data_IF_524530075509
#
_entry.id   IF_524530075509
#
_cell.length_a   1.000
_cell.length_b   1.000
_cell.length_c   1.000
_cell.angle_alpha   90.00
_cell.angle_beta   90.00
_cell.angle_gamma   90.00
#
_symmetry.space_group_name_H-M   'P 1'
#
loop_
_entity.id
_entity.type
_entity.pdbx_description
1 polymer ?
#
# COMPACT_ATOMS: atom_id res chain seq x y z
N UNK A 1 14.96 4.45 -0.79
CA UNK A 1 14.88 4.06 -1.70
C UNK A 1 15.42 3.90 -3.07
N UNK A 2 16.44 3.30 -3.26
CA UNK A 2 17.65 3.67 -4.47
C UNK A 2 16.20 3.47 -6.22
N UNK A 3 16.75 4.32 -6.94
CA UNK A 3 16.23 4.03 -7.57
C UNK A 3 16.54 2.97 -9.01
N UNK A 4 17.64 2.25 -8.64
CA UNK A 4 18.06 0.92 -9.35
C UNK A 4 17.47 0.02 -8.97
N UNK A 5 16.34 -0.30 -7.67
CA UNK A 5 15.64 -1.35 -7.13
C UNK A 5 14.71 -1.24 -8.28
N UNK A 6 14.19 -0.71 -9.02
CA UNK A 6 13.34 -0.80 -9.99
C UNK A 6 11.91 -0.93 -9.83
N UNK A 7 11.39 -0.28 -8.45
CA UNK A 7 10.16 -0.65 -7.75
C UNK A 7 9.60 0.04 -8.58
N UNK A 8 8.38 -0.50 -8.64
CA UNK A 8 6.61 0.10 -9.44
C UNK A 8 5.90 -0.12 -8.75
N UNK A 9 4.65 0.55 -8.67
CA UNK A 9 3.12 0.15 -8.40
C UNK A 9 2.83 -1.02 -8.87
N UNK A 10 2.49 -1.70 -7.80
CA UNK A 10 1.77 -3.66 -8.43
C UNK A 10 0.41 -3.17 -8.22
N UNK A 11 -0.50 -2.01 -7.85
CA UNK A 11 -1.58 -2.43 -7.90
C UNK A 11 -2.49 -1.78 -8.53
N UNK A 12 -1.36 -0.79 -9.83
CA UNK A 12 -2.29 -0.43 -10.85
C UNK A 12 -1.29 0.02 -12.04
N UNK A 13 -1.18 1.00 -12.49
CA UNK A 13 -0.29 1.21 -13.77
C UNK A 13 1.29 1.41 -13.82
N UNK A 14 1.92 0.88 -12.71
CA UNK A 14 3.19 0.42 -12.63
C UNK A 14 4.06 1.96 -12.86
N UNK A 15 3.80 2.85 -11.61
CA UNK A 15 4.02 4.43 -11.73
C UNK A 15 5.60 4.08 -10.95
N UNK A 16 6.32 4.87 -11.29
CA UNK A 16 7.76 4.28 -10.58
C UNK A 16 7.79 5.13 -8.87
N UNK A 17 7.91 3.81 -8.28
CA UNK A 17 7.99 4.13 -6.42
C UNK A 17 8.73 5.82 -6.23
N UNK A 18 10.02 5.49 -6.67
CA UNK A 18 11.31 6.54 -6.91
C UNK A 18 10.35 7.91 -6.99
N UNK A 19 9.58 8.21 -7.49
CA UNK A 19 8.95 9.64 -8.03
C UNK A 19 7.82 9.67 -7.29
N UNK A 20 7.13 8.80 -6.98
CA UNK A 20 6.22 8.66 -6.00
C UNK A 20 6.49 9.27 -4.50
N UNK A 21 7.74 8.93 -4.34
CA UNK A 21 8.66 9.42 -3.20
C UNK A 21 9.12 10.73 -3.11
N UNK A 22 8.89 11.21 -4.41
CA UNK A 22 9.73 12.50 -4.34
C UNK A 22 8.35 13.45 -5.01
N UNK A 23 7.46 13.98 -3.82
CA UNK A 23 6.14 14.96 -3.80
C UNK A 23 7.18 16.44 -4.05
N UNK A 24 6.27 17.19 -5.32
CA UNK A 24 6.60 18.95 -5.38
C UNK A 24 6.78 19.47 -4.13
N UNK A 25 7.66 20.24 -4.21
CA UNK A 25 8.13 21.17 -3.06
C UNK A 25 6.78 21.53 -2.18
N UNK A 26 5.94 22.29 -3.06
CA UNK A 26 4.81 22.90 -2.59
C UNK A 26 3.78 22.14 -2.07
N UNK A 27 3.62 20.87 -2.29
CA UNK A 27 3.07 19.54 -1.52
C UNK A 27 2.99 19.04 -0.59
N UNK A 28 2.62 20.17 0.70
CA UNK A 28 3.10 19.39 2.44
C UNK A 28 2.45 18.13 2.36
N UNK A 29 3.04 16.86 2.10
CA UNK A 29 2.50 15.38 2.21
C UNK A 29 2.99 15.48 4.06
N UNK A 30 1.82 14.33 4.52
CA UNK A 30 1.84 14.43 6.26
C UNK A 30 1.67 12.86 6.31
N UNK A 31 0.78 12.07 5.67
CA UNK A 31 0.93 10.62 5.57
C UNK A 31 1.00 9.64 4.48
N UNK A 32 0.97 8.49 5.03
CA UNK A 32 0.87 7.64 3.59
C UNK A 32 0.15 6.32 4.05
N UNK A 33 -0.28 5.95 3.01
CA UNK A 33 -1.50 4.87 2.86
C UNK A 33 -1.05 3.86 2.36
N UNK A 34 -1.16 2.88 2.52
CA UNK A 34 -1.09 1.29 1.82
C UNK A 34 -2.35 1.18 2.10
N UNK A 35 -2.24 0.81 0.17
CA UNK A 35 -4.03 -0.11 -0.13
C UNK A 35 -3.83 -1.48 -0.09
N UNK A 36 -4.39 -2.20 0.40
CA UNK A 36 -4.72 -3.55 0.78
C UNK A 36 -6.22 -4.34 0.50
N UNK A 37 -6.89 -3.17 -0.07
CA UNK A 37 -8.44 -3.36 -0.19
C UNK A 37 -8.05 -4.96 -1.16
N UNK A 38 -7.41 -4.91 -2.56
CA UNK A 38 -8.12 -5.76 -3.27
C UNK A 38 -9.50 -6.15 -3.64
N UNK A 39 -10.11 -4.70 -4.20
CA UNK A 39 -11.64 -5.20 -4.46
C UNK A 39 -11.77 -5.47 -6.07
N UNK A 40 -10.66 -5.81 -6.60
CA UNK A 40 -11.36 -6.60 -8.09
C UNK A 40 -12.07 -7.78 -7.45
N UNK A 41 -12.86 -8.56 -8.61
CA UNK A 41 -13.46 -9.78 -8.31
C UNK A 41 -12.21 -10.52 -8.64
N UNK A 42 -12.08 -12.01 -7.88
CA UNK A 42 -11.20 -12.83 -8.13
C UNK A 42 -9.59 -12.47 -7.69
N UNK A 43 -9.16 -11.69 -7.50
CA UNK A 43 -7.60 -11.53 -7.00
C UNK A 43 -7.38 -11.83 -5.41
N UNK A 44 -6.55 -11.93 -5.49
CA UNK A 44 -6.26 -12.53 -4.04
C UNK A 44 -4.29 -12.51 -3.78
N UNK A 45 -3.27 -11.83 -4.85
CA UNK A 45 -2.50 -11.98 -4.39
C UNK A 45 -2.01 -10.74 -3.13
N UNK A 46 -2.73 -10.01 -3.06
CA UNK A 46 -2.72 -8.97 -1.96
C UNK A 46 -2.52 -9.50 -0.48
N UNK A 47 -3.96 -10.26 -0.40
CA UNK A 47 -4.45 -11.20 0.34
C UNK A 47 -3.54 -11.84 0.70
N UNK A 48 -2.85 -12.96 -0.25
CA UNK A 48 -1.68 -13.78 0.61
C UNK A 48 -1.00 -13.52 0.79
N UNK A 49 -0.44 -12.22 -0.04
CA UNK A 49 0.56 -11.40 0.42
C UNK A 49 0.97 -11.09 1.87
N UNK A 50 -0.45 -10.42 2.33
CA UNK A 50 -0.49 -10.14 3.93
C UNK A 50 -0.80 -11.08 4.90
N UNK A 51 -1.09 -11.91 4.34
CA UNK A 51 -0.92 -13.39 4.90
C UNK A 51 0.11 -14.05 5.47
N UNK A 52 1.02 -13.83 4.20
CA UNK A 52 2.23 -14.98 4.74
C UNK A 52 3.85 -13.87 4.65
N UNK A 53 3.52 -12.73 4.51
CA UNK A 53 4.75 -11.68 4.44
C UNK A 53 3.95 -10.52 5.88
N UNK A 54 3.37 -10.26 6.15
CA UNK A 54 2.94 -9.43 7.03
C UNK A 54 4.00 -8.44 7.82
N UNK A 55 5.13 -8.92 8.02
CA UNK A 55 5.99 -8.41 8.48
C UNK A 55 6.68 -7.43 7.39
N UNK A 56 7.07 -7.49 6.17
CA UNK A 56 7.35 -6.97 5.12
C UNK A 56 6.24 -5.59 4.82
N UNK A 57 5.43 -6.13 5.21
CA UNK A 57 4.05 -4.80 4.56
C UNK A 57 3.92 -3.89 5.91
N UNK A 58 4.23 -4.18 6.59
CA UNK A 58 4.90 -2.76 7.88
C UNK A 58 6.02 -2.48 7.52
N UNK A 59 7.37 -3.27 7.60
CA UNK A 59 8.36 -2.35 7.55
C UNK A 59 8.50 -1.86 5.91
N UNK A 60 7.71 -2.05 5.18
CA UNK A 60 7.51 -1.32 3.77
C UNK A 60 7.14 0.03 3.94
N UNK A 61 5.97 -0.13 5.18
CA UNK A 61 5.48 1.36 5.09
C UNK A 61 6.23 2.04 5.82
N UNK A 62 6.57 1.89 6.85
CA UNK A 62 8.25 2.18 7.96
C UNK A 62 8.99 3.31 7.14
N UNK A 63 9.70 2.36 5.96
CA UNK A 63 10.64 2.16 4.91
C UNK A 63 10.28 4.00 4.09
N UNK A 64 9.02 3.58 3.74
CA UNK A 64 8.29 4.74 2.79
C UNK A 64 7.94 5.67 3.66
N UNK A 65 7.50 5.57 5.06
CA UNK A 65 7.38 7.02 5.71
C UNK A 65 8.64 7.45 6.16
N UNK A 66 9.24 7.28 6.36
CA UNK A 66 11.12 7.47 7.09
C UNK A 66 11.69 8.36 5.31
N UNK A 67 11.05 7.89 4.20
CA UNK A 67 11.44 8.21 2.96
C UNK A 67 11.08 9.77 2.80
N UNK A 68 9.80 9.40 2.99
CA UNK A 68 8.81 10.96 3.16
C UNK A 68 9.46 11.78 3.98
N UNK A 69 9.72 11.00 5.26
CA UNK A 69 10.30 12.48 6.62
C UNK A 69 8.48 12.56 7.31
N UNK A 70 7.08 11.56 7.01
CA UNK A 70 6.45 11.35 7.86
C UNK A 70 6.01 10.83 8.85
N UNK A 71 5.22 10.97 9.76
CA UNK A 71 4.92 10.51 10.87
C UNK A 71 3.79 9.02 11.22
N UNK A 72 2.68 9.45 9.78
CA UNK A 72 1.27 9.23 10.06
C UNK A 72 1.46 7.86 8.81
N UNK A 73 1.01 6.84 9.27
CA UNK A 73 1.07 5.22 8.59
C UNK A 73 -0.55 4.39 8.47
N UNK A 74 -0.96 4.31 7.36
CA UNK A 74 -2.15 4.12 7.41
C UNK A 74 -2.12 2.65 6.48
N UNK A 75 -2.62 1.55 6.99
CA UNK A 75 -3.18 -0.14 5.77
C UNK A 75 -4.33 -0.06 6.14
N UNK A 76 -5.07 0.01 4.96
CA UNK A 76 -6.77 -0.22 4.57
C UNK A 76 -6.86 -1.42 3.89
N UNK A 77 -7.52 -2.58 4.94
CA UNK A 77 -7.87 -3.43 4.35
C UNK A 77 -9.32 -3.91 4.33
N UNK A 78 -9.87 -4.71 3.25
CA UNK A 78 -11.14 -4.80 3.33
C UNK A 78 -12.03 -5.87 4.15
N UNK A 79 -12.91 -5.95 5.07
CA UNK A 79 -13.63 -6.34 5.82
C UNK A 79 -13.95 -7.93 5.58
N UNK A 80 -13.85 -8.20 4.15
CA UNK A 80 -14.07 -9.64 3.66
C UNK A 80 -12.54 -10.55 3.81
N UNK A 81 -11.75 -9.81 4.50
CA UNK A 81 -10.54 -10.24 4.59
C UNK A 81 -9.97 -10.30 6.04
N UNK A 82 -10.72 -11.02 7.14
CA UNK A 82 -10.23 -10.79 8.27
C UNK A 82 -8.85 -11.34 8.49
N UNK A 83 -9.05 -12.22 8.43
CA UNK A 83 -7.43 -13.02 8.57
C UNK A 83 -6.67 -12.42 8.41
N UNK A 84 -6.11 -11.27 6.97
CA UNK A 84 -5.11 -10.73 6.68
C UNK A 84 -5.65 -8.95 7.85
N UNK A 85 -6.34 -8.73 8.14
CA UNK A 85 -6.23 -7.59 9.20
C UNK A 85 -5.75 -7.93 10.41
N UNK A 86 -6.46 -9.34 10.94
CA UNK A 86 -5.54 -9.49 12.37
C UNK A 86 -4.21 -9.90 12.15
N UNK A 87 -3.28 -10.47 11.11
CA UNK A 87 -2.33 -11.15 10.64
C UNK A 87 -1.56 -9.29 10.53
N UNK A 88 -1.60 -8.54 9.53
CA UNK A 88 -1.54 -7.18 9.85
C UNK A 88 -1.38 -6.57 10.94
N UNK A 89 -2.51 -6.19 11.37
CA UNK A 89 -2.94 -5.65 12.97
C UNK A 89 -1.56 -6.57 13.97
N UNK A 90 -1.23 -7.38 14.09
CA UNK A 90 -0.22 -8.37 14.94
C UNK A 90 0.92 -7.22 14.43
N UNK A 91 1.51 -7.75 13.27
CA UNK A 91 2.34 -7.17 12.63
C UNK A 91 2.67 -5.76 13.39
N UNK A 92 1.89 -5.02 12.98
CA UNK A 92 1.93 -3.20 13.41
C UNK A 92 1.43 -2.87 14.94
N UNK A 93 1.03 -3.82 15.64
CA UNK A 93 1.00 -3.75 17.09
C UNK A 93 1.83 -2.52 18.14
N UNK A 94 3.16 -3.14 17.97
CA UNK A 94 4.59 -2.51 18.57
C UNK A 94 5.13 -1.20 17.60
N UNK A 95 4.85 -0.91 16.39
CA UNK A 95 4.94 0.32 15.61
C UNK A 95 3.93 1.17 15.85
N UNK A 96 4.58 2.55 16.63
CA UNK A 96 4.19 3.88 16.83
C UNK A 96 3.68 4.21 15.52
N UNK A 97 2.31 5.25 15.19
CA UNK A 97 1.82 5.85 13.92
C UNK A 97 1.80 5.27 12.71
N UNK A 98 1.50 4.40 12.75
CA UNK A 98 0.49 3.14 12.03
C UNK A 98 -0.61 2.51 12.68
N UNK A 99 -1.68 2.27 11.54
CA UNK A 99 -3.03 2.30 11.93
C UNK A 99 -3.55 0.91 11.00
N UNK A 100 -3.82 0.32 11.01
CA UNK A 100 -4.71 -0.52 9.96
C UNK A 100 -6.37 -0.94 10.56
N UNK A 101 -6.86 -0.05 9.32
CA UNK A 101 -8.06 -0.44 8.85
C UNK A 101 -8.78 -0.47 8.61
N UNK A 102 -10.07 -1.53 8.99
CA UNK A 102 -10.92 -2.18 8.45
C UNK A 102 -12.20 -1.66 7.51
N UNK A 103 -11.70 -1.90 6.35
CA UNK A 103 -12.59 -0.98 5.33
C UNK A 103 -13.95 -1.91 4.77
N UNK A 104 -15.23 -1.09 4.72
CA UNK A 104 -16.39 -1.65 4.31
C UNK A 104 -16.24 -2.01 3.10
N UNK A 105 -16.47 -3.63 3.08
CA UNK A 105 -16.39 -4.17 1.65
C UNK A 105 -17.14 -3.79 0.57
N UNK A 106 -16.71 -3.39 -0.18
CA UNK A 106 -17.13 -2.71 -1.71
C UNK A 106 -16.73 -2.43 -3.19
N UNK A 107 -16.78 -2.20 -4.32
CA UNK A 107 -16.63 -1.55 -5.04
C UNK A 107 -16.58 -0.11 -5.55
N UNK A 108 -15.77 -0.09 -5.60
CA UNK A 108 -14.16 0.32 -6.00
C UNK A 108 -13.72 1.13 -4.85
N UNK A 109 -13.69 -0.06 -3.08
CA UNK A 109 -13.01 0.44 -2.29
C UNK A 109 -11.92 0.85 -2.55
N UNK A 110 -10.58 0.35 -3.29
CA UNK A 110 -9.54 0.36 -3.38
C UNK A 110 -8.96 1.64 -4.62
N UNK A 111 -10.15 2.06 -5.22
CA UNK A 111 -9.57 3.44 -5.86
C UNK A 111 -8.88 4.60 -4.72
N UNK A 112 -8.11 4.84 -5.06
CA UNK A 112 -6.75 5.81 -4.78
C UNK A 112 -7.55 6.88 -3.56
N UNK A 113 -8.52 7.86 -3.97
CA UNK A 113 -9.53 8.50 -3.88
C UNK A 113 -10.75 8.06 -2.32
N UNK A 114 -11.12 6.91 -2.97
CA UNK A 114 -12.34 6.51 -2.21
C UNK A 114 -11.27 5.99 -0.87
N UNK A 115 -10.14 5.37 -0.99
CA UNK A 115 -9.50 4.86 0.35
C UNK A 115 -8.83 6.01 1.30
N UNK A 116 -8.35 7.33 0.42
CA UNK A 116 -8.13 8.51 1.20
C UNK A 116 -9.22 8.89 2.10
N UNK A 117 -10.23 9.04 1.30
CA UNK A 117 -11.40 9.50 2.25
C UNK A 117 -12.12 8.45 3.70
N UNK A 118 -11.84 6.99 3.30
CA UNK A 118 -12.06 6.11 4.14
C UNK A 118 -11.24 6.25 5.09
N UNK A 119 -9.75 6.30 5.03
CA UNK A 119 -8.61 6.30 6.01
C UNK A 119 -8.77 7.82 6.90
N UNK A 120 -9.12 8.68 6.11
CA UNK A 120 -8.34 10.17 6.97
C UNK A 120 -9.35 10.90 7.36
N UNK A 121 -10.98 10.63 6.25
CA UNK A 121 -11.65 11.53 6.16
C UNK A 121 -11.28 12.99 5.17
N UNK A 122 -10.03 13.04 4.62
CA UNK A 122 -9.87 14.00 3.61
C UNK A 122 -10.26 13.91 1.85
N UNK A 123 -11.00 14.95 1.47
CA UNK A 123 -11.70 14.40 -0.13
C UNK A 123 -10.25 15.35 -0.64
N UNK A 124 -9.64 14.33 -1.91
CA UNK A 124 -8.75 14.67 -2.82
C UNK A 124 -9.40 16.10 -3.92
N UNK A 125 -9.65 16.80 -4.09
CA UNK A 125 -10.01 17.79 -5.10
C UNK A 125 -10.17 16.99 -6.67
N UNK A 126 -11.14 17.98 -7.35
CA UNK A 126 -11.29 17.49 -8.52
C UNK A 126 -10.10 17.66 -9.53
N UNK A 127 -10.41 16.56 -10.50
CA UNK A 127 -8.81 16.78 -10.94
C UNK A 127 -7.76 16.19 -10.29
N UNK A 128 -7.42 16.64 -9.04
CA UNK A 128 -6.25 16.49 -8.30
C UNK A 128 -5.66 15.15 -8.02
N UNK A 129 -4.48 15.72 -7.46
CA UNK A 129 -3.62 13.86 -6.77
C UNK A 129 -3.67 13.84 -5.24
N UNK A 130 -3.10 12.73 -4.82
CA UNK A 130 -3.42 12.58 -3.35
C UNK A 130 -2.42 13.11 -2.66
N UNK A 131 -1.21 13.75 -3.26
CA UNK A 131 -0.45 14.83 -2.64
C UNK A 131 -1.47 16.02 -2.22
N UNK A 132 -2.34 16.43 -3.19
CA UNK A 132 -3.31 17.52 -2.17
C UNK A 132 -4.07 17.25 -1.40
N UNK A 133 -4.14 16.46 -1.35
CA UNK A 133 -4.73 16.09 0.09
C UNK A 133 -3.92 15.42 1.72
N UNK A 134 -2.19 15.85 0.93
CA UNK A 134 -1.22 15.83 1.91
C UNK A 134 -0.76 13.99 1.65
N UNK A 135 -1.43 13.17 1.35
CA UNK A 135 -1.24 12.08 1.39
C UNK A 135 -0.78 11.03 -0.23
N UNK A 136 0.29 10.09 -0.08
CA UNK A 136 0.87 9.47 -0.48
C UNK A 136 0.24 8.40 0.02
N UNK A 137 -0.14 7.42 -1.42
CA UNK A 137 -0.92 5.92 -1.43
C UNK A 137 0.08 5.12 -2.12
N UNK A 138 0.51 4.05 -1.66
CA UNK A 138 1.30 2.72 -2.51
C UNK A 138 0.19 1.21 -2.00
N UNK A 139 0.18 0.36 -2.61
CA UNK A 139 -0.05 -0.87 -2.73
C UNK A 139 0.35 -1.55 -1.53
N UNK A 140 0.07 -2.62 -1.22
CA UNK A 140 1.10 -3.40 -0.06
C UNK A 140 2.15 -4.29 -0.51
N UNK A 141 1.56 -4.62 -1.85
CA UNK A 141 2.95 -4.90 -2.56
C UNK A 141 3.87 -4.86 -2.72
N UNK A 142 3.67 -3.31 -3.62
CA UNK A 142 4.68 -2.06 -3.14
C UNK A 142 5.77 -2.06 -2.09
N UNK A 143 4.93 -2.51 -0.97
CA UNK A 143 5.53 -2.40 0.35
C UNK A 143 6.16 -2.81 0.70
N UNK A 144 5.71 -4.19 0.36
CA UNK A 144 6.79 -5.54 0.41
C UNK A 144 7.94 -5.69 -0.38
N UNK A 145 8.10 -5.24 -2.03
CA UNK A 145 9.53 -4.95 -2.39
C UNK A 145 9.97 -4.26 -1.55
N UNK A 146 9.51 -2.93 -0.98
CA UNK A 146 10.49 -1.74 -0.82
C UNK A 146 11.62 -2.59 0.87
N UNK A 147 10.39 -3.61 1.53
CA UNK A 147 10.82 -4.08 2.62
C UNK A 147 11.87 -5.13 2.23
N UNK A 148 11.74 -5.84 1.02
CA UNK A 148 12.90 -7.17 0.28
C UNK A 148 13.83 -6.28 -0.49
N UNK A 149 13.85 -5.08 -0.98
CA UNK A 149 15.01 -4.72 -1.68
C UNK A 149 15.83 -4.16 -0.63
N UNK A 150 15.07 -3.43 0.47
CA UNK A 150 16.03 -2.94 1.75
C UNK A 150 16.62 -3.95 2.52
N UNK A 151 16.00 -5.10 2.81
CA UNK A 151 16.63 -6.21 3.54
C UNK A 151 17.65 -7.11 2.98
N UNK A 152 17.54 -7.06 1.33
CA UNK A 152 18.37 -7.95 0.45
C UNK A 152 19.37 -7.48 -0.41
N UNK A 153 18.98 -6.01 -0.30
CA UNK A 153 20.05 -5.51 -1.77
C UNK A 153 19.25 -5.98 -3.11
N UNK A 154 18.05 -7.14 -3.14
CA UNK A 154 17.69 -7.60 -4.76
C UNK A 154 16.79 -6.46 -4.98
N UNK A 155 17.09 -6.37 -6.50
CA UNK A 155 15.84 -5.26 -7.02
C UNK A 155 14.46 -5.88 -7.27
N UNK A 156 13.85 -5.61 -7.70
CA UNK A 156 12.46 -6.07 -7.94
C UNK A 156 12.67 -6.82 -9.55
N UNK A 157 12.12 -8.42 -9.19
CA UNK A 157 12.28 -9.48 -10.06
C UNK A 157 11.43 -10.52 -9.91
N UNK A 158 10.73 -10.36 -9.19
CA UNK A 158 9.42 -11.20 -8.95
C UNK A 158 8.12 -10.34 -8.31
N UNK A 159 7.00 -11.66 -8.80
CA UNK A 159 5.32 -10.78 -7.97
C UNK A 159 4.60 -12.13 -7.69
N UNK A 160 3.88 -11.53 -6.99
CA UNK A 160 2.70 -12.14 -7.02
C UNK A 160 1.73 -11.92 -7.62
N UNK A 161 1.32 -13.48 -8.30
CA UNK A 161 -0.07 -13.10 -9.07
C UNK A 161 -0.67 -13.99 -9.47
N UNK A 162 -2.45 -13.63 -9.60
CA UNK A 162 -3.48 -14.84 -9.51
C UNK A 162 -3.47 -14.56 -10.62
N UNK A 163 -3.91 -16.30 -10.95
CA UNK A 163 -4.59 -17.01 -11.86
C UNK A 163 -5.40 -17.49 -11.96
N UNK A 164 -6.28 -17.28 -12.58
CA UNK A 164 -7.79 -18.04 -12.09
C UNK A 164 -8.56 -18.04 -13.59
N UNK A 165 -9.45 -18.62 -13.73
CA UNK A 165 -10.84 -18.77 -14.43
C UNK A 165 -11.25 -19.87 -15.21
N UNK A 166 -12.43 -20.36 -16.20
CA UNK A 166 -12.78 -21.71 -16.01
C UNK A 166 -11.46 -22.76 -16.57
N UNK A 167 -10.75 -21.99 -17.35
CA UNK A 167 -9.44 -22.87 -17.22
C UNK A 167 -8.20 -23.48 -16.54
N UNK A 168 -8.35 -23.07 -15.08
CA UNK A 168 -7.60 -23.26 -14.43
C UNK A 168 -7.84 -24.59 -13.48
N UNK A 169 -7.35 -25.64 -13.38
CA UNK A 169 -7.52 -26.53 -12.76
C UNK A 169 -6.85 -26.64 -11.75
#
# INVERSE_FOLDING_TARGET
IRKEAGIVGMGGATFPTHVKLAPPPDKKVDTVILNGAECEPYLTSDHRLMLEYPENVVFGLQALMKALGVKKGYIGIETNKPDAIEKVFEAAKDVADIEVVALKTKYPQGAEKQLIYACTGREVPSGGLPADAGVVVNNVGTAAAVAKAIKTGMPLIERIVTVTGAGVN
#
